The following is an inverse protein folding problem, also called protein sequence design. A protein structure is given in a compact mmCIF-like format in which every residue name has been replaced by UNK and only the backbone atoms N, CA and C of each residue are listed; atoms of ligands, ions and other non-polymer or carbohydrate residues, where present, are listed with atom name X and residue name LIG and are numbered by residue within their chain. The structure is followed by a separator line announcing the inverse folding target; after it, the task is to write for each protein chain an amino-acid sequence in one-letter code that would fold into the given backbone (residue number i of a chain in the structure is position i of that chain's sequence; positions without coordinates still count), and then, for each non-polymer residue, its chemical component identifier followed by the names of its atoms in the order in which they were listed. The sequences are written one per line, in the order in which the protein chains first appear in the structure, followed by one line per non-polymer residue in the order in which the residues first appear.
data_IF_249077122328
#
_entry.id   IF_249077122328
#
_cell.length_a   1.000
_cell.length_b   1.000
_cell.length_c   1.000
_cell.angle_alpha   90.00
_cell.angle_beta   90.00
_cell.angle_gamma   90.00
#
_symmetry.space_group_name_H-M   'P 1'
#
loop_
_entity.id
_entity.type
_entity.pdbx_description
1 polymer ?
#
# COMPACT_ATOMS: atom_id res chain seq x y z
N UNK A 1 -62.22 -12.18 15.03
CA UNK A 1 -60.77 -12.42 14.21
C UNK A 1 -60.44 -11.26 13.44
N UNK A 2 -59.14 -10.45 13.61
CA UNK A 2 -58.40 -10.05 12.71
C UNK A 2 -57.77 -10.80 12.26
N UNK A 3 -57.94 -10.60 10.61
CA UNK A 3 -57.00 -10.80 9.37
C UNK A 3 -55.92 -10.37 9.18
N UNK A 4 -54.87 -11.41 9.54
CA UNK A 4 -53.13 -11.16 9.43
C UNK A 4 -52.91 -10.56 7.98
N UNK A 5 -52.63 -9.71 7.35
CA UNK A 5 -51.79 -10.26 6.13
C UNK A 5 -50.62 -9.98 6.53
N UNK A 6 -50.30 -11.24 5.26
CA UNK A 6 -48.47 -11.86 5.35
C UNK A 6 -47.87 -10.06 4.67
N UNK A 7 -46.64 -10.11 5.86
CA UNK A 7 -45.82 -8.97 4.90
C UNK A 7 -44.87 -9.34 4.27
N UNK A 8 -44.92 -9.58 2.83
CA UNK A 8 -44.03 -9.76 1.85
C UNK A 8 -42.60 -9.21 2.32
N UNK A 9 -41.80 -9.24 2.99
CA UNK A 9 -40.20 -9.08 2.73
C UNK A 9 -39.72 -8.97 1.48
N UNK A 10 -39.78 -7.76 1.32
CA UNK A 10 -38.96 -8.32 -0.17
C UNK A 10 -37.55 -7.85 -0.28
N UNK A 11 -36.75 -8.72 -0.15
CA UNK A 11 -35.18 -8.66 0.01
C UNK A 11 -34.74 -7.97 -1.57
N UNK A 12 -34.97 -6.83 -1.69
CA UNK A 12 -34.88 -5.36 -2.70
C UNK A 12 -33.14 -5.47 -2.18
N UNK A 13 -32.25 -6.50 -2.71
CA UNK A 13 -31.01 -6.94 -3.22
C UNK A 13 -30.43 -5.39 -3.65
N UNK A 14 -29.27 -4.73 -2.41
CA UNK A 14 -28.68 -3.70 -2.76
C UNK A 14 -27.94 -3.19 -3.89
N UNK A 15 -28.78 -3.04 -4.79
CA UNK A 15 -28.24 -2.62 -6.40
C UNK A 15 -27.17 -1.59 -5.62
N UNK A 16 -25.95 -1.44 -6.18
CA UNK A 16 -24.97 -0.54 -5.57
C UNK A 16 -25.49 0.89 -6.10
N UNK A 17 -26.10 2.13 -5.66
CA UNK A 17 -26.43 2.79 -5.79
C UNK A 17 -24.82 4.17 -6.17
N UNK A 18 -24.22 3.12 -7.31
CA UNK A 18 -22.96 4.36 -7.33
C UNK A 18 -22.38 3.82 -8.85
N UNK A 19 -22.44 4.66 -10.12
CA UNK A 19 -22.05 4.73 -11.14
C UNK A 19 -21.23 3.82 -11.67
N UNK A 20 -21.11 2.83 -11.97
CA UNK A 20 -19.70 2.60 -12.13
C UNK A 20 -18.45 3.01 -12.85
N UNK A 21 -17.57 2.90 -11.82
CA UNK A 21 -16.46 3.84 -11.45
C UNK A 21 -15.30 3.23 -11.75
N UNK A 22 -14.42 3.49 -12.98
CA UNK A 22 -13.28 3.35 -13.60
C UNK A 22 -12.09 3.00 -13.04
N UNK A 23 -11.25 3.07 -12.25
CA UNK A 23 -10.02 3.10 -11.59
C UNK A 23 -8.43 2.63 -12.10
N UNK A 24 -7.81 3.52 -12.73
CA UNK A 24 -6.22 3.35 -13.39
C UNK A 24 -5.19 3.44 -12.49
N UNK A 25 -4.55 2.42 -12.12
CA UNK A 25 -3.31 2.82 -10.87
C UNK A 25 -2.44 2.47 -11.34
N UNK A 26 -1.30 2.77 -11.34
CA UNK A 26 -0.21 1.96 -12.03
C UNK A 26 0.85 1.90 -9.97
N UNK A 27 1.03 0.73 -10.16
CA UNK A 27 2.08 0.13 -8.76
C UNK A 27 2.98 -0.58 -9.64
N UNK A 28 4.09 -1.35 -8.62
CA UNK A 28 5.16 -2.14 -8.56
C UNK A 28 3.81 -3.77 -8.68
N UNK A 29 4.61 -4.36 -10.04
CA UNK A 29 3.88 -5.75 -9.66
C UNK A 29 4.38 -6.58 -8.10
N UNK A 30 3.32 -7.48 -8.18
CA UNK A 30 3.56 -7.98 -6.56
C UNK A 30 2.87 -9.43 -6.75
N UNK A 31 3.95 -10.46 -6.43
CA UNK A 31 2.91 -11.92 -5.95
C UNK A 31 2.00 -12.16 -4.97
N UNK A 32 1.88 -11.10 -4.21
CA UNK A 32 1.22 -11.08 -3.27
C UNK A 32 -0.27 -10.11 -3.04
N UNK A 33 -0.58 -9.72 -4.68
CA UNK A 33 -1.40 -9.07 -5.03
C UNK A 33 -1.60 -7.79 -3.82
N UNK A 34 -0.69 -6.64 -3.84
CA UNK A 34 -0.44 -5.61 -2.98
C UNK A 34 -1.21 -5.48 -1.71
N UNK A 35 -1.80 -6.61 -1.07
CA UNK A 35 -2.28 -6.64 0.16
C UNK A 35 -1.03 -6.64 1.22
N UNK A 36 -0.41 -5.46 1.46
CA UNK A 36 0.68 -5.55 2.65
C UNK A 36 2.17 -6.27 2.83
N UNK A 37 1.81 -7.19 2.10
CA UNK A 37 3.07 -8.26 2.55
C UNK A 37 4.51 -8.01 1.41
N UNK A 38 5.73 -8.36 1.94
CA UNK A 38 6.74 -8.23 0.82
C UNK A 38 6.60 -9.71 0.46
N UNK A 39 7.02 -9.42 -0.79
CA UNK A 39 6.84 -10.55 -2.15
C UNK A 39 7.37 -12.00 -1.53
N UNK A 40 6.61 -13.00 -2.34
CA UNK A 40 6.95 -14.37 -1.64
C UNK A 40 8.73 -14.74 -1.99
N UNK A 41 8.05 -14.52 -3.55
CA UNK A 41 9.79 -14.47 -4.01
C UNK A 41 10.43 -13.32 -4.46
N UNK A 42 10.84 -12.47 -3.73
CA UNK A 42 11.46 -11.04 -4.53
C UNK A 42 12.71 -11.04 -5.19
N UNK A 43 12.95 -11.74 -5.29
CA UNK A 43 14.44 -12.07 -6.14
C UNK A 43 14.20 -12.28 -7.57
N UNK A 44 13.18 -13.30 -7.80
CA UNK A 44 12.38 -13.38 -8.77
C UNK A 44 11.60 -12.31 -9.37
N UNK A 45 11.18 -11.46 -8.84
CA UNK A 45 10.42 -10.38 -9.49
C UNK A 45 11.21 -9.70 -9.95
N UNK A 46 11.57 -10.33 -11.32
CA UNK A 46 11.88 -9.27 -12.59
C UNK A 46 11.31 -8.33 -13.10
N UNK A 47 9.97 -8.20 -12.95
CA UNK A 47 8.99 -6.60 -13.27
C UNK A 47 9.41 -5.36 -12.09
N UNK A 48 9.82 -5.45 -11.12
CA UNK A 48 10.29 -4.52 -10.26
C UNK A 48 11.65 -3.59 -10.70
N UNK A 49 12.76 -4.66 -11.23
CA UNK A 49 13.97 -4.45 -11.82
C UNK A 49 13.25 -3.18 -12.96
N UNK A 50 12.21 -3.43 -13.54
CA UNK A 50 11.84 -1.97 -14.40
C UNK A 50 11.65 -0.82 -14.00
N UNK A 51 11.26 -0.47 -12.57
CA UNK A 51 10.90 0.78 -11.98
C UNK A 51 12.81 1.09 -11.48
N UNK A 52 12.77 2.20 -12.12
CA UNK A 52 13.96 2.67 -11.68
C UNK A 52 14.63 2.98 -10.53
N UNK A 53 14.01 3.51 -9.63
CA UNK A 53 13.99 3.54 -8.11
C UNK A 53 14.05 2.24 -7.39
N UNK A 54 13.03 1.13 -7.55
CA UNK A 54 13.42 -0.15 -7.03
C UNK A 54 14.71 -1.00 -7.47
N UNK A 55 14.71 -0.97 -9.48
CA UNK A 55 15.92 -1.26 -9.71
C UNK A 55 17.28 -0.65 -8.77
N UNK A 56 17.25 0.49 -8.34
CA UNK A 56 18.81 0.85 -8.05
C UNK A 56 18.33 0.77 -6.82
N UNK A 57 17.83 0.72 -5.71
CA UNK A 57 17.97 0.46 -4.22
C UNK A 57 17.53 -1.09 -3.70
N UNK A 58 17.17 -2.01 -4.89
CA UNK A 58 16.57 -3.37 -4.03
C UNK A 58 17.53 -4.13 -3.23
N UNK A 59 17.68 -4.46 -2.36
CA UNK A 59 18.21 -5.31 -1.83
C UNK A 59 17.70 -6.88 -1.68
N UNK A 60 18.48 -7.92 -2.63
CA UNK A 60 17.45 -9.00 -2.89
C UNK A 60 17.92 -9.70 -1.64
N UNK A 61 19.01 -10.08 -0.42
CA UNK A 61 18.84 -10.60 0.38
C UNK A 61 18.31 -9.65 1.63
N UNK A 62 18.45 -9.00 1.98
CA UNK A 62 17.43 -8.16 2.92
C UNK A 62 16.12 -8.42 2.29
N UNK A 63 15.39 -8.57 1.24
CA UNK A 63 14.42 -8.46 0.46
C UNK A 63 13.67 -10.30 1.20
N UNK A 64 15.02 -11.21 0.89
CA UNK A 64 14.75 -12.32 0.94
C UNK A 64 14.43 -12.92 2.54
N UNK A 65 15.10 -12.54 3.08
CA UNK A 65 15.24 -11.98 4.76
C UNK A 65 13.59 -12.12 5.12
N UNK A 66 12.77 -11.59 4.79
CA UNK A 66 11.48 -10.88 5.13
C UNK A 66 10.51 -11.44 4.25
N UNK A 67 10.63 -12.38 3.59
CA UNK A 67 9.65 -12.86 2.30
C UNK A 67 8.67 -13.13 2.67
N UNK A 68 7.06 -12.68 2.14
CA UNK A 68 5.58 -12.75 2.58
C UNK A 68 5.09 -12.74 3.87
N UNK A 69 6.11 -11.59 5.08
CA UNK A 69 6.00 -11.03 6.11
C UNK A 69 5.31 -10.16 5.82
N UNK A 70 4.50 -9.59 6.62
CA UNK A 70 3.57 -8.49 6.50
C UNK A 70 4.04 -6.90 7.05
N UNK A 71 4.02 -5.99 5.96
CA UNK A 71 4.60 -4.83 6.67
C UNK A 71 3.93 -4.12 8.24
N UNK A 72 2.92 -4.58 8.98
CA UNK A 72 2.56 -4.16 9.81
C UNK A 72 3.20 -5.08 11.44
N UNK A 73 4.16 -6.56 10.45
CA UNK A 73 4.85 -6.98 11.93
C UNK A 73 6.55 -7.00 11.64
N UNK A 74 6.70 -5.83 10.57
CA UNK A 74 8.07 -5.20 10.19
C UNK A 74 8.50 -4.26 10.72
N UNK A 75 9.49 -3.94 11.42
CA UNK A 75 10.03 -2.57 11.39
C UNK A 75 10.37 -1.80 10.00
N UNK A 76 10.03 -0.42 9.97
CA UNK A 76 9.93 0.35 8.68
C UNK A 76 11.54 -0.06 7.87
N UNK A 77 12.71 -0.16 8.79
CA UNK A 77 14.21 -0.10 8.46
C UNK A 77 14.27 -1.64 7.43
N UNK A 78 13.54 -2.73 7.83
CA UNK A 78 13.36 -4.21 6.89
C UNK A 78 12.22 -4.04 5.90
N UNK A 79 11.84 -2.81 5.65
CA UNK A 79 10.68 -2.77 4.29
C UNK A 79 11.40 -2.43 3.29
N UNK A 80 10.72 -3.28 2.48
CA UNK A 80 11.55 -3.42 0.94
C UNK A 80 11.22 -1.92 0.31
N UNK A 81 12.15 -1.81 -0.92
CA UNK A 81 12.01 -0.09 -1.41
C UNK A 81 10.97 -0.26 -2.14
N UNK A 82 10.19 -1.18 -2.50
CA UNK A 82 9.39 -0.96 -3.36
C UNK A 82 7.81 -0.37 -2.69
N UNK A 83 7.81 -0.04 -0.93
CA UNK A 83 6.65 0.12 -0.27
C UNK A 83 6.19 1.56 -0.76
N UNK A 84 7.93 2.08 -0.66
CA UNK A 84 7.74 3.84 -1.33
C UNK A 84 7.21 4.20 -2.67
N UNK A 85 6.98 3.09 -3.38
CA UNK A 85 6.22 3.07 -5.02
C UNK A 85 4.97 2.78 -4.48
N UNK A 86 4.30 2.38 -3.48
CA UNK A 86 2.82 2.03 -2.76
C UNK A 86 2.32 0.37 -3.21
N UNK A 87 3.56 -0.31 -2.92
CA UNK A 87 3.37 -1.60 -3.34
C UNK A 87 2.11 -2.51 -2.17
N UNK A 88 1.75 -1.25 -1.34
CA UNK A 88 1.02 -1.98 -0.29
C UNK A 88 -0.27 -1.10 -0.49
N UNK A 89 -1.11 -1.06 -1.49
CA UNK A 89 -2.06 -0.32 -2.03
C UNK A 89 -3.91 -0.84 -1.16
N UNK A 90 -3.23 -2.07 -1.62
CA UNK A 90 -4.08 -2.88 -0.95
C UNK A 90 -4.40 -3.24 0.12
N UNK A 91 -3.67 -3.39 1.07
CA UNK A 91 -3.48 -3.38 2.08
C UNK A 91 -4.56 -3.19 3.09
N UNK A 92 -5.07 -4.40 3.57
CA UNK A 92 -6.24 -3.92 5.22
C UNK A 92 -5.82 -3.38 6.00
N UNK A 93 -5.03 -2.37 6.08
CA UNK A 93 -4.44 -1.70 7.52
C UNK A 93 -3.52 -0.78 6.99
N UNK A 94 -3.29 0.16 7.64
CA UNK A 94 -2.50 0.96 7.67
C UNK A 94 -1.22 1.41 7.85
N UNK A 95 -0.78 2.28 7.58
CA UNK A 95 0.79 2.21 7.87
C UNK A 95 1.34 3.57 7.48
N UNK A 96 2.48 4.69 8.30
CA UNK A 96 3.02 5.18 8.24
C UNK A 96 4.34 4.66 7.84
N UNK A 97 4.50 5.77 6.57
CA UNK A 97 6.41 6.26 5.82
C UNK A 97 6.91 6.92 6.67
N UNK A 98 7.76 7.34 7.09
CA UNK A 98 8.94 8.38 7.59
C UNK A 98 9.42 8.65 6.37
N UNK A 99 9.54 9.69 5.86
CA UNK A 99 10.49 10.18 4.68
C UNK A 99 11.15 11.49 4.68
N UNK A 100 12.53 11.21 4.47
CA UNK A 100 13.35 12.71 4.76
C UNK A 100 13.47 13.97 3.58
N UNK A 101 13.47 14.56 3.81
CA UNK A 101 13.24 15.35 2.33
C UNK A 101 14.54 16.05 1.97
N UNK A 102 14.95 15.54 0.39
CA UNK A 102 16.21 16.05 0.05
C UNK A 102 16.60 17.08 0.46
N UNK A 103 16.21 18.30 0.49
CA UNK A 103 16.75 19.89 0.67
C UNK A 103 17.46 20.10 2.44
N UNK A 104 16.51 18.76 2.80
CA UNK A 104 16.98 18.70 4.40
C UNK A 104 18.92 18.13 4.15
N UNK A 105 19.93 17.77 3.10
CA UNK A 105 20.94 17.96 2.54
C UNK A 105 22.47 18.78 2.11
N UNK A 106 20.91 19.91 1.27
CA UNK A 106 21.41 20.06 0.62
C UNK A 106 21.79 22.02 0.53
N UNK A 107 20.79 22.19 2.44
CA UNK A 107 21.08 23.86 2.32
C UNK A 107 20.51 24.02 3.78
N UNK A 108 21.49 23.75 4.29
CA UNK A 108 21.66 24.04 6.24
C UNK A 108 21.63 25.48 6.07
N UNK A 109 21.57 26.60 5.16
CA UNK A 109 21.19 28.05 5.65
C UNK A 109 20.08 28.55 5.21
N UNK A 110 18.90 27.66 4.69
CA UNK A 110 17.43 28.18 3.89
C UNK A 110 16.65 27.41 4.52
N UNK A 111 16.71 25.71 4.18
CA UNK A 111 15.73 24.81 4.24
C UNK A 111 16.04 23.79 5.26
N UNK A 112 17.02 24.60 5.96
CA UNK A 112 17.32 22.98 7.84
C UNK A 112 16.01 22.99 8.15
N UNK A 113 14.63 23.82 8.40
CA UNK A 113 13.69 23.43 9.13
C UNK A 113 12.53 22.91 7.96
N UNK A 114 12.83 22.06 7.09
CA UNK A 114 12.19 20.48 6.31
C UNK A 114 12.77 19.47 6.80
N UNK A 115 11.95 19.11 8.33
CA UNK A 115 12.21 17.95 9.08
C UNK A 115 11.68 16.96 8.42
N UNK A 116 11.83 15.24 9.23
CA UNK A 116 11.48 14.53 8.54
C UNK A 116 9.87 14.69 8.67
N UNK A 117 9.22 13.93 7.15
CA UNK A 117 7.60 14.26 6.62
C UNK A 117 7.53 12.51 7.06
N UNK A 118 6.22 12.52 7.95
CA UNK A 118 5.45 11.36 7.93
C UNK A 118 4.26 11.26 6.83
N UNK A 119 4.43 10.32 5.77
CA UNK A 119 3.32 9.94 5.15
C UNK A 119 2.64 8.74 5.53
N UNK A 120 1.23 8.99 6.11
CA UNK A 120 0.27 8.41 5.80
C UNK A 120 -0.54 7.49 4.90
N UNK A 121 -0.66 6.23 4.74
CA UNK A 121 -1.73 5.36 3.99
C UNK A 121 -2.89 5.07 4.76
N UNK A 122 -3.75 5.96 4.81
CA UNK A 122 -5.22 5.69 5.01
C UNK A 122 -5.93 4.74 4.65
N UNK A 123 -6.52 3.49 5.04
CA UNK A 123 -7.42 2.74 4.77
C UNK A 123 -8.66 3.31 4.36
N UNK A 124 -8.48 3.34 2.72
CA UNK A 124 -10.00 4.22 1.88
C UNK A 124 -10.69 3.33 2.36
N UNK A 125 -11.63 3.99 3.57
CA UNK A 125 -13.16 3.20 3.32
C UNK A 125 -14.12 4.76 3.92
N UNK A 126 -14.35 5.27 2.84
CA UNK A 126 -15.46 5.90 2.07
C UNK A 126 -15.94 5.13 0.86
#
# INVERSE_FOLDING_TARGET
MKQLKPVVFYLIGLATLYPLRHISIRVPWHDTGWDGRVCAKPRLNGACLKLKRIGQERDDAAEEAVAGQSLVDLPQEKWPCCVTERMAFMAPFEYVRTANHPYKRTSEGSHGHFDEMSFIRDMILE
#
